data_IF_557654514133
#
_entry.id   IF_557654514133
#
_cell.length_a   1.000
_cell.length_b   1.000
_cell.length_c   1.000
_cell.angle_alpha   90.00
_cell.angle_beta   90.00
_cell.angle_gamma   90.00
#
_symmetry.space_group_name_H-M   'P 1'
#
loop_
_entity.id
_entity.type
_entity.pdbx_description
1 polymer ?
#
# COMPACT_ATOMS: atom_id res chain seq x y z
N UNK A 1 8.96 -11.13 19.75
CA UNK A 1 7.89 -11.16 17.80
C UNK A 1 9.71 -11.41 17.31
N UNK A 2 10.23 -11.80 16.51
CA UNK A 2 10.79 -11.83 15.17
C UNK A 2 10.43 -11.27 14.14
N UNK A 3 10.78 -9.94 13.56
CA UNK A 3 10.22 -9.13 12.98
C UNK A 3 11.16 -10.47 11.25
N UNK A 4 11.80 -11.07 11.06
CA UNK A 4 13.13 -11.25 10.16
C UNK A 4 12.32 -12.44 9.42
N UNK A 5 11.56 -13.36 10.81
CA UNK A 5 11.24 -14.73 9.88
C UNK A 5 9.55 -14.54 9.76
N UNK A 6 9.46 -15.02 8.59
CA UNK A 6 8.03 -14.80 7.86
C UNK A 6 6.85 -15.94 8.89
N UNK A 7 5.87 -15.39 9.43
CA UNK A 7 4.98 -15.58 10.05
C UNK A 7 3.94 -15.37 9.75
N UNK A 8 2.97 -15.73 10.65
CA UNK A 8 0.96 -15.17 10.81
C UNK A 8 1.01 -13.60 10.58
N UNK A 9 2.02 -13.31 12.09
CA UNK A 9 1.95 -11.45 12.25
C UNK A 9 3.01 -10.86 10.62
N UNK A 10 3.44 -11.07 10.34
CA UNK A 10 4.47 -10.23 9.86
C UNK A 10 4.00 -10.65 7.89
N UNK A 11 3.13 -12.02 7.80
CA UNK A 11 2.57 -11.37 6.29
C UNK A 11 1.06 -10.90 6.45
N UNK A 12 0.56 -10.22 7.41
CA UNK A 12 -0.54 -9.32 7.57
C UNK A 12 -0.23 -7.98 8.35
N UNK A 13 1.26 -7.95 7.86
CA UNK A 13 1.45 -6.56 8.69
C UNK A 13 1.11 -5.38 7.59
N UNK A 14 0.42 -4.20 7.85
CA UNK A 14 0.18 -2.80 7.02
C UNK A 14 1.29 -2.18 6.43
N UNK A 15 1.80 -1.82 5.41
CA UNK A 15 2.69 -1.41 5.38
C UNK A 15 2.94 0.55 5.19
N UNK A 16 2.48 1.06 6.75
CA UNK A 16 2.61 2.69 7.03
C UNK A 16 3.37 3.26 5.69
N UNK A 17 4.23 3.12 5.58
CA UNK A 17 5.15 3.71 4.74
C UNK A 17 4.65 4.06 3.31
N UNK A 18 4.14 3.04 2.75
CA UNK A 18 3.32 3.05 1.23
C UNK A 18 2.80 3.90 1.56
N UNK A 19 1.37 4.18 2.55
CA UNK A 19 0.73 5.22 2.46
C UNK A 19 0.88 6.47 2.01
N UNK A 20 1.83 6.68 3.18
CA UNK A 20 2.62 8.46 3.55
C UNK A 20 3.02 8.84 2.32
N UNK A 21 4.62 7.30 1.75
CA UNK A 21 5.37 7.25 0.36
C UNK A 21 4.20 8.46 -1.26
N UNK A 22 3.12 7.36 -0.88
CA UNK A 22 2.31 7.69 -2.06
C UNK A 22 1.41 8.54 -1.80
N UNK A 23 0.98 9.06 -0.82
CA UNK A 23 0.44 10.38 -0.58
C UNK A 23 1.16 11.70 -1.02
N UNK A 24 2.55 11.53 -0.76
CA UNK A 24 3.69 12.37 -1.56
C UNK A 24 3.85 12.24 -2.85
N UNK A 25 3.03 11.31 -3.41
CA UNK A 25 3.22 11.27 -4.91
C UNK A 25 4.98 10.69 -5.38
N UNK A 26 5.05 10.07 -4.31
CA UNK A 26 6.48 9.43 -4.78
C UNK A 26 6.57 7.92 -5.43
N UNK A 27 6.50 7.83 -6.78
CA UNK A 27 7.51 6.04 -7.52
C UNK A 27 7.96 5.63 -6.00
N UNK A 28 7.42 4.08 -5.86
CA UNK A 28 7.82 3.15 -5.05
C UNK A 28 8.57 2.24 -5.40
N UNK A 29 9.45 1.64 -5.64
CA UNK A 29 10.38 0.47 -5.69
C UNK A 29 9.99 -0.74 -4.50
N UNK A 30 9.09 -1.90 -4.72
CA UNK A 30 8.98 -2.83 -3.25
C UNK A 30 8.94 -4.23 -3.83
N UNK A 31 9.44 -4.91 -3.40
CA UNK A 31 9.18 -7.09 -3.11
C UNK A 31 7.75 -6.74 -3.15
N UNK A 32 6.93 -8.01 -3.50
CA UNK A 32 5.49 -8.67 -3.40
C UNK A 32 5.47 -9.13 -2.08
N UNK A 33 5.31 -8.76 -0.94
CA UNK A 33 5.44 -8.99 0.40
C UNK A 33 3.76 -9.54 0.73
N UNK A 34 3.47 -10.21 0.90
CA UNK A 34 2.21 -11.08 0.81
C UNK A 34 1.02 -9.93 1.63
N UNK A 35 1.99 -9.49 2.52
CA UNK A 35 1.16 -8.06 3.65
C UNK A 35 0.79 -6.88 3.09
N UNK A 36 1.71 -6.50 1.78
CA UNK A 36 1.64 -5.81 1.20
C UNK A 36 0.67 -5.63 -0.15
N UNK A 37 0.69 -6.94 -0.68
CA UNK A 37 -0.44 -7.31 -1.90
C UNK A 37 -1.87 -7.13 -1.37
N UNK A 38 -2.32 -7.41 0.03
CA UNK A 38 -3.34 -7.13 0.68
C UNK A 38 -4.15 -5.76 -0.02
N UNK A 39 -3.60 -5.31 0.74
CA UNK A 39 -3.84 -3.56 0.84
C UNK A 39 -3.75 -2.92 -1.15
N UNK A 40 -2.76 -3.86 -1.69
CA UNK A 40 -1.73 -2.90 -2.65
C UNK A 40 -1.94 -3.73 -3.86
N UNK A 41 -2.81 -4.39 -4.67
CA UNK A 41 -2.75 -5.24 -5.86
C UNK A 41 -1.91 -4.53 -6.74
N UNK A 42 -1.09 -5.47 -7.42
CA UNK A 42 -0.27 -4.63 -8.54
C UNK A 42 -0.73 -4.66 -9.31
N UNK A 43 -1.83 -4.35 -9.64
CA UNK A 43 -2.85 -3.56 -10.88
C UNK A 43 -3.16 -2.10 -9.39
N UNK A 44 -3.08 -1.22 -10.70
CA UNK A 44 -3.66 -0.06 -10.05
C UNK A 44 -3.43 1.37 -8.76
N UNK A 45 -2.74 0.35 -8.11
CA UNK A 45 -1.51 1.12 -7.15
C UNK A 45 -1.01 1.92 -7.11
N UNK A 46 0.04 2.16 -8.16
CA UNK A 46 0.75 2.84 -8.54
C UNK A 46 2.22 2.63 -8.09
N UNK A 47 2.09 1.38 -7.26
CA UNK A 47 3.45 0.60 -7.10
C UNK A 47 4.01 -0.19 -7.77
N UNK A 48 5.68 -0.26 -7.54
CA UNK A 48 6.66 -1.03 -8.99
C UNK A 48 7.01 -2.18 -8.18
N UNK A 49 6.48 -3.35 -8.52
CA UNK A 49 7.02 -5.01 -8.09
C UNK A 49 8.09 -5.40 -8.52
N UNK A 50 9.25 -5.61 -7.88
CA UNK A 50 10.22 -6.85 -8.51
C UNK A 50 10.74 -7.59 -7.30
N UNK A 51 11.30 -8.25 -8.12
CA UNK A 51 12.24 -9.67 -7.30
C UNK A 51 12.81 -9.38 -6.64
N UNK A 52 13.42 -9.64 -5.27
CA UNK A 52 14.63 -9.40 -4.64
C UNK A 52 15.43 -9.45 -5.32
N UNK A 53 15.97 -10.46 -6.47
CA UNK A 53 17.36 -11.02 -7.20
C UNK A 53 16.99 -9.88 -8.02
N UNK A 54 15.94 -9.08 -8.67
CA UNK A 54 16.18 -8.34 -9.92
C UNK A 54 16.24 -6.78 -9.48
N UNK A 55 16.36 -6.75 -8.06
CA UNK A 55 15.96 -5.17 -7.43
C UNK A 55 16.85 -4.14 -7.98
N UNK A 56 18.54 -4.42 -7.69
CA UNK A 56 19.19 -3.93 -8.31
C UNK A 56 19.13 -3.10 -9.76
N UNK A 57 18.91 -4.00 -10.68
CA UNK A 57 19.04 -4.02 -12.29
C UNK A 57 17.65 -3.19 -12.47
N UNK A 58 16.15 -3.28 -11.64
CA UNK A 58 15.36 -2.47 -11.80
C UNK A 58 15.72 -1.37 -10.98
N UNK A 59 16.43 -1.13 -10.36
CA UNK A 59 15.99 0.36 -10.03
C UNK A 59 17.54 1.28 -10.69
N UNK A 60 18.12 0.53 -11.15
CA UNK A 60 18.82 1.45 -12.58
C UNK A 60 18.31 1.72 -13.38
N UNK A 61 17.42 0.77 -13.63
CA UNK A 61 16.37 1.02 -15.26
C UNK A 61 15.37 2.14 -14.74
N UNK A 62 15.02 2.29 -13.55
CA UNK A 62 13.99 3.43 -13.42
C UNK A 62 14.21 4.49 -13.55
N UNK A 63 15.64 4.59 -12.83
CA UNK A 63 16.44 6.24 -12.79
C UNK A 63 16.50 6.44 -13.88
N UNK A 64 16.26 6.06 -15.47
CA UNK A 64 16.74 6.45 -16.28
C UNK A 64 15.26 7.08 -17.05
N UNK A 65 14.50 7.03 -16.57
CA UNK A 65 12.94 7.31 -17.09
C UNK A 65 12.14 7.88 -16.17
N UNK A 66 12.41 9.17 -15.97
CA UNK A 66 12.29 10.12 -15.18
C UNK A 66 10.23 10.22 -15.30
N UNK A 67 10.34 10.16 -16.51
CA UNK A 67 8.40 10.13 -17.25
C UNK A 67 7.80 9.30 -16.60
N UNK A 68 8.13 7.79 -16.25
CA UNK A 68 7.24 6.65 -15.60
C UNK A 68 7.86 7.01 -14.36
N UNK A 69 8.79 7.56 -13.81
CA UNK A 69 8.57 7.38 -12.44
C UNK A 69 7.29 8.48 -11.93
N UNK A 70 7.40 9.94 -12.45
CA UNK A 70 6.94 10.45 -12.22
C UNK A 70 5.26 9.95 -12.10
N UNK A 71 4.71 9.08 -13.24
CA UNK A 71 3.33 8.84 -13.88
C UNK A 71 3.31 7.81 -12.71
N UNK A 72 4.36 7.15 -12.41
CA UNK A 72 3.83 6.38 -10.99
C UNK A 72 3.99 6.69 -9.86
N UNK A 73 4.58 7.69 -8.83
CA UNK A 73 4.06 8.53 -7.99
C UNK A 73 2.30 8.97 -8.70
N UNK A 74 2.06 9.60 -9.74
CA UNK A 74 0.70 10.05 -9.53
C UNK A 74 -0.24 9.29 -9.40
N UNK A 75 -0.01 7.72 -10.07
CA UNK A 75 -1.13 6.64 -10.24
C UNK A 75 -1.07 6.70 -8.50
N UNK A 76 -0.03 6.45 -7.93
CA UNK A 76 0.20 6.11 -6.17
C UNK A 76 -0.92 7.13 -5.61
N UNK A 77 -0.57 8.70 -5.80
CA UNK A 77 -1.37 9.45 -5.11
C UNK A 77 -3.09 9.39 -5.54
N UNK A 78 -2.63 9.14 -6.39
CA UNK A 78 -4.79 8.79 -6.96
C UNK A 78 -5.01 8.09 -6.39
N UNK A 79 -4.16 6.17 -6.10
CA UNK A 79 -4.67 5.49 -5.20
C UNK A 79 -5.28 5.43 -3.86
N UNK A 80 -4.21 6.70 -3.63
CA UNK A 80 -4.32 6.77 -1.88
C UNK A 80 -6.12 7.32 -1.81
N UNK A 81 -5.72 8.84 -2.01
CA UNK A 81 -7.45 9.83 -2.66
C UNK A 81 -8.34 8.86 -2.72
N UNK A 82 -7.89 7.81 -3.44
CA UNK A 82 -9.18 7.14 -3.94
C UNK A 82 -9.72 6.06 -2.91
N UNK A 83 -9.06 5.40 -2.63
CA UNK A 83 -9.53 4.69 -0.97
C UNK A 83 -8.81 5.20 0.08
N UNK A 84 -7.67 5.10 0.77
CA UNK A 84 -7.41 5.39 2.13
C UNK A 84 -7.29 7.03 2.77
N UNK A 85 -7.85 7.93 2.30
CA UNK A 85 -8.22 9.35 3.11
C UNK A 85 -8.74 8.79 4.23
N UNK A 86 -8.84 9.87 5.52
CA UNK A 86 -8.69 9.79 6.71
C UNK A 86 -9.97 9.60 7.06
N UNK A 87 -11.61 10.69 5.49
CA UNK A 87 -12.39 10.57 5.67
C UNK A 87 -13.09 9.32 5.66
N UNK A 88 -12.36 8.47 4.82
CA UNK A 88 -13.31 7.23 4.46
C UNK A 88 -12.80 6.18 5.81
N UNK A 89 -11.42 6.31 6.37
CA UNK A 89 -11.31 5.30 7.40
C UNK A 89 -12.36 6.24 8.30
N UNK A 90 -12.57 7.31 8.83
CA UNK A 90 -13.05 7.26 10.06
C UNK A 90 -14.88 6.61 9.88
N UNK A 91 -15.31 7.20 8.28
CA UNK A 91 -16.61 6.70 7.72
C UNK A 91 -16.76 4.80 8.09
N UNK A 92 -16.02 4.17 7.94
CA UNK A 92 -15.55 2.58 7.91
C UNK A 92 -15.88 2.48 9.77
N UNK A 93 -14.95 3.03 10.34
CA UNK A 93 -14.96 3.15 11.92
C UNK A 93 -16.66 3.66 12.60
N UNK A 94 -17.44 4.46 11.90
CA UNK A 94 -18.49 4.92 12.41
C UNK A 94 -19.48 3.88 12.32
N UNK A 95 -19.63 3.72 10.84
CA UNK A 95 -20.15 2.60 10.12
C UNK A 95 -20.41 1.20 10.84
N UNK A 96 -18.92 0.57 11.24
CA UNK A 96 -18.79 -0.41 12.18
C UNK A 96 -19.32 -0.47 13.34
N UNK A 97 -19.50 0.76 14.28
CA UNK A 97 -19.61 1.16 15.99
C UNK A 97 -21.46 1.06 15.68
N UNK A 98 -21.96 1.76 14.58
CA UNK A 98 -23.21 1.72 14.35
C UNK A 98 -23.82 0.05 14.21
N UNK A 99 -23.29 -0.32 13.50
CA UNK A 99 -23.76 -1.87 13.27
C UNK A 99 -23.53 -2.88 14.85
N UNK A 100 -22.78 -2.75 15.66
CA UNK A 100 -22.26 -3.74 16.85
C UNK A 100 -23.62 -3.01 17.59
N UNK A 101 -23.70 -1.40 17.65
CA UNK A 101 -24.74 -0.98 18.72
C UNK A 101 -26.42 -1.69 18.27
N UNK A 102 -26.51 -1.73 17.04
CA UNK A 102 -28.00 -2.04 16.50
C UNK A 102 -28.15 -3.54 16.72
N UNK A 103 -26.75 -4.44 16.59
CA UNK A 103 -27.22 -5.82 16.73
C UNK A 103 -27.31 -6.26 18.36
N UNK A 104 -26.43 -5.41 19.26
CA UNK A 104 -26.51 -5.65 20.64
C UNK A 104 -27.61 -5.34 20.94
N UNK A 105 -28.82 -4.50 20.85
CA UNK A 105 -30.31 -4.21 20.72
C UNK A 105 -31.29 -5.36 20.65
N UNK A 106 -31.08 -6.46 19.53
CA UNK A 106 -31.88 -7.70 19.44
C UNK A 106 -31.07 -8.66 20.49
#
# INVERSE_FOLDING_TARGET
INTFKINEMTDKLSPVKVFDLQACALPILVTPLQGLLHDFPEEQCGLIYCQLEDFSDKIIALLQDDEKLKLKGQLGLKFIEDNFTWKKAAEKWINEFKSIIVNFKD
#
